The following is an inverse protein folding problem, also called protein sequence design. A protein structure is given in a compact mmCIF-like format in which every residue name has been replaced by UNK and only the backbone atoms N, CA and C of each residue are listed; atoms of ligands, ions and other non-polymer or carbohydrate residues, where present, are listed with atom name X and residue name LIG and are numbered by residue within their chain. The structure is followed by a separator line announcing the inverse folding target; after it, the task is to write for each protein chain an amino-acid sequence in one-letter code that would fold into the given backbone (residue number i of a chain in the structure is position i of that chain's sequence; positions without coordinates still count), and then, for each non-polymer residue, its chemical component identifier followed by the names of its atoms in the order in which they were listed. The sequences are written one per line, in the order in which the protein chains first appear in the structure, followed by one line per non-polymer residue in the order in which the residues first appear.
data_IF_326654019919
#
_entry.id   IF_326654019919
#
_cell.length_a   1.000
_cell.length_b   1.000
_cell.length_c   1.000
_cell.angle_alpha   90.00
_cell.angle_beta   90.00
_cell.angle_gamma   90.00
#
_symmetry.space_group_name_H-M   'P 1'
#
loop_
_entity.id
_entity.type
_entity.pdbx_description
1 polymer ?
#
# COMPACT_ATOMS: atom_id res chain seq x y z
N UNK A 1 4.92 -9.82 9.48
CA UNK A 1 3.62 -9.34 8.49
C UNK A 1 3.16 -8.17 8.86
N UNK A 2 3.05 -7.79 9.75
CA UNK A 2 1.72 -6.23 9.72
C UNK A 2 2.52 -5.16 9.24
N UNK A 3 4.00 -4.76 9.99
CA UNK A 3 4.66 -3.86 10.05
C UNK A 3 4.74 -2.69 8.69
N UNK A 4 4.59 -3.55 7.47
CA UNK A 4 4.32 -2.47 5.77
C UNK A 4 3.00 -1.99 6.53
N UNK A 5 1.85 -2.93 6.71
CA UNK A 5 0.97 -2.09 6.64
C UNK A 5 0.89 -1.03 7.56
N UNK A 6 1.30 -1.00 8.61
CA UNK A 6 1.18 0.07 9.42
C UNK A 6 1.75 1.28 8.96
N UNK A 7 3.13 1.10 8.78
CA UNK A 7 3.95 1.95 7.21
C UNK A 7 2.98 2.61 6.51
N UNK A 8 2.17 2.00 5.83
CA UNK A 8 1.45 2.66 4.88
C UNK A 8 0.41 3.14 5.09
N UNK A 9 -0.69 2.73 6.12
CA UNK A 9 -1.80 3.57 6.72
C UNK A 9 -1.20 4.66 6.76
N UNK A 10 0.18 4.74 7.71
CA UNK A 10 0.45 5.96 8.70
C UNK A 10 0.52 6.93 7.66
N UNK A 11 1.06 6.55 6.42
CA UNK A 11 1.76 7.81 4.99
C UNK A 11 0.16 8.00 4.32
N UNK A 12 -0.72 7.24 4.20
CA UNK A 12 -2.14 7.45 3.14
C UNK A 12 -2.42 7.86 4.14
N UNK A 13 -2.78 7.58 5.45
CA UNK A 13 -4.05 8.57 6.50
C UNK A 13 -3.05 10.11 6.71
N UNK A 14 -2.19 10.20 6.63
CA UNK A 14 -1.40 11.93 6.71
C UNK A 14 -1.78 12.85 5.72
N UNK A 15 -1.56 11.80 3.97
CA UNK A 15 -1.79 12.17 2.97
C UNK A 15 -3.13 12.84 2.70
N UNK A 16 -4.22 11.42 3.35
CA UNK A 16 -5.77 11.79 2.68
C UNK A 16 -5.98 13.27 3.91
N UNK A 17 -5.57 13.40 5.05
CA UNK A 17 -5.40 14.11 5.83
C UNK A 17 -4.71 15.90 5.16
N UNK A 18 -3.65 15.88 4.52
CA UNK A 18 -3.15 16.66 3.46
C UNK A 18 -4.21 17.50 2.10
N UNK A 19 -4.46 16.41 1.31
CA UNK A 19 -5.45 16.25 0.60
C UNK A 19 -7.21 16.90 0.77
N UNK A 20 -7.17 16.92 2.20
CA UNK A 20 -8.68 17.18 3.05
C UNK A 20 -9.52 16.17 2.83
N UNK A 21 -9.55 14.68 2.34
CA UNK A 21 -10.20 13.90 2.36
C UNK A 21 -10.86 12.99 4.06
N UNK A 22 -9.70 13.33 4.84
CA UNK A 22 -9.86 12.97 6.19
C UNK A 22 -9.75 13.99 7.31
N UNK A 23 -10.26 14.63 8.01
CA UNK A 23 -10.26 15.42 8.81
C UNK A 23 -9.85 14.92 10.40
N UNK A 24 -9.31 15.74 11.08
CA UNK A 24 -8.50 15.78 12.34
C UNK A 24 -7.39 15.43 12.59
N UNK A 25 -6.66 15.19 13.52
CA UNK A 25 -5.29 14.42 13.46
C UNK A 25 -4.86 12.85 13.32
N UNK A 26 -3.87 12.89 12.83
CA UNK A 26 -3.59 11.80 12.19
C UNK A 26 -4.05 10.48 13.21
N UNK A 27 -3.54 10.66 14.65
CA UNK A 27 -4.05 9.91 15.82
C UNK A 27 -5.78 9.13 15.42
N UNK A 28 -6.19 10.38 15.63
CA UNK A 28 -7.60 10.40 15.24
C UNK A 28 -8.11 9.86 14.21
N UNK A 29 -7.76 10.20 13.09
CA UNK A 29 -7.98 9.29 11.58
C UNK A 29 -7.48 7.79 11.85
N UNK A 30 -6.50 7.53 12.40
CA UNK A 30 -5.65 5.58 12.35
C UNK A 30 -6.81 5.21 13.61
N UNK A 31 -7.68 5.90 14.79
CA UNK A 31 -8.26 5.28 15.40
C UNK A 31 -9.44 5.18 15.16
N UNK A 32 -10.04 6.06 14.41
CA UNK A 32 -11.63 5.78 13.88
C UNK A 32 -11.66 4.91 12.70
N UNK A 33 -10.24 4.59 12.15
CA UNK A 33 -9.92 3.79 10.86
C UNK A 33 -10.91 4.78 9.23
N UNK A 34 -11.33 6.53 9.37
CA UNK A 34 -11.99 6.86 8.77
C UNK A 34 -11.16 7.01 7.60
N UNK A 35 -9.61 6.10 7.40
CA UNK A 35 -8.72 6.51 6.01
C UNK A 35 -9.17 5.29 5.11
N UNK A 36 -10.08 3.87 5.86
CA UNK A 36 -10.54 3.00 5.18
C UNK A 36 -11.77 2.94 4.03
N UNK A 37 -12.11 4.66 3.79
CA UNK A 37 -13.12 4.99 2.97
C UNK A 37 -12.16 5.21 1.78
N UNK A 38 -11.22 5.15 1.95
CA UNK A 38 -10.10 5.60 0.89
C UNK A 38 -9.18 4.27 0.50
N UNK A 39 -8.71 3.68 1.53
CA UNK A 39 -7.49 2.40 1.80
C UNK A 39 -8.07 1.04 2.52
N UNK A 40 -9.17 0.30 1.67
CA UNK A 40 -9.63 -0.63 2.08
C UNK A 40 -9.41 -1.93 2.25
N UNK A 41 -7.96 -2.71 1.75
CA UNK A 41 -7.20 -3.58 1.45
C UNK A 41 -6.55 -3.64 2.52
N UNK A 42 -5.48 -4.70 3.01
CA UNK A 42 -3.88 -4.73 3.23
C UNK A 42 -3.14 -4.30 2.55
N UNK A 43 -2.17 -3.96 2.69
CA UNK A 43 -0.78 -3.57 1.87
C UNK A 43 -0.34 -4.69 1.13
N UNK A 44 -0.40 -6.20 1.20
CA UNK A 44 0.37 -6.87 0.81
C UNK A 44 -0.18 -8.56 1.30
N UNK A 45 0.12 -9.29 0.39
CA UNK A 45 -0.03 -11.14 0.39
C UNK A 45 1.42 -11.52 -0.24
N UNK A 46 1.31 -13.44 0.93
CA UNK A 46 2.57 -14.00 0.29
C UNK A 46 2.31 -13.88 -0.97
N UNK A 47 3.49 -14.06 -2.02
CA UNK A 47 3.64 -14.52 -3.50
C UNK A 47 4.18 -16.03 -3.40
N UNK A 48 3.95 -16.97 -4.18
CA UNK A 48 4.59 -17.95 -4.97
C UNK A 48 3.87 -18.80 -5.88
N UNK A 49 3.71 -19.57 -5.98
CA UNK A 49 3.15 -20.58 -6.54
C UNK A 49 1.53 -20.38 -7.00
N UNK A 50 1.06 -19.85 -6.14
CA UNK A 50 -0.31 -18.90 -5.73
C UNK A 50 -0.23 -17.37 -6.14
N UNK A 51 -1.36 -16.91 -6.57
CA UNK A 51 -1.32 -15.17 -6.57
C UNK A 51 -0.97 -14.53 -5.05
N UNK A 52 -1.89 -14.94 -4.01
CA UNK A 52 -2.08 -15.47 -3.12
C UNK A 52 -2.15 -16.40 -2.40
N UNK A 53 -0.20 -16.57 -1.72
CA UNK A 53 0.21 -17.59 -1.67
C UNK A 53 -0.38 -18.81 -0.38
N UNK A 54 0.12 -19.73 -0.14
CA UNK A 54 -0.17 -20.44 1.49
C UNK A 54 0.95 -19.64 2.23
N UNK A 55 0.49 -20.13 3.71
CA UNK A 55 1.48 -19.81 5.01
C UNK A 55 0.47 -18.72 5.59
N UNK A 56 0.61 -19.12 7.30
CA UNK A 56 -0.23 -18.47 8.11
C UNK A 56 0.29 -17.18 8.32
N UNK A 57 -0.44 -16.44 8.30
CA UNK A 57 0.15 -14.94 8.56
C UNK A 57 0.15 -14.56 9.97
N UNK A 58 -0.25 -15.43 10.94
CA UNK A 58 -0.23 -15.41 12.42
C UNK A 58 0.36 -16.98 12.96
N UNK A 59 0.88 -16.65 14.08
CA UNK A 59 1.55 -17.47 15.03
C UNK A 59 0.90 -17.47 16.18
N UNK A 60 -0.22 -18.20 16.40
CA UNK A 60 -0.92 -18.03 17.65
C UNK A 60 -1.63 -16.56 17.20
N UNK A 61 -1.72 -15.52 18.34
CA UNK A 61 -2.16 -14.37 18.86
C UNK A 61 -1.20 -13.15 17.61
N UNK A 62 0.09 -13.87 17.14
CA UNK A 62 1.26 -12.51 16.89
C UNK A 62 1.50 -12.73 15.34
N UNK A 63 1.87 -11.70 14.66
CA UNK A 63 2.10 -11.52 13.68
C UNK A 63 3.08 -12.21 13.11
N UNK A 64 3.71 -13.43 11.72
CA UNK A 64 4.42 -13.95 11.86
C UNK A 64 5.80 -13.00 11.35
N UNK A 65 6.84 -12.91 12.04
CA UNK A 65 7.73 -12.16 11.52
C UNK A 65 8.48 -12.73 10.14
N UNK A 66 8.85 -11.48 9.33
CA UNK A 66 9.58 -11.70 8.09
C UNK A 66 10.59 -12.38 8.08
N UNK A 67 11.25 -14.09 7.97
CA UNK A 67 12.48 -14.22 7.67
C UNK A 67 13.11 -14.23 5.77
N UNK A 68 14.17 -14.24 6.01
CA UNK A 68 14.98 -14.64 4.59
C UNK A 68 14.26 -15.97 3.64
N UNK A 69 14.14 -15.77 2.93
CA UNK A 69 13.50 -16.29 1.36
C UNK A 69 11.62 -16.39 1.51
N UNK A 70 11.04 -15.41 2.65
CA UNK A 70 9.66 -15.26 2.18
C UNK A 70 9.76 -14.50 0.84
N UNK A 71 8.85 -14.23 0.33
CA UNK A 71 7.97 -13.52 -0.90
C UNK A 71 7.07 -12.93 -0.39
N UNK A 72 6.59 -11.89 -1.04
CA UNK A 72 5.22 -10.78 -0.47
C UNK A 72 5.41 -9.76 -1.65
N UNK A 73 3.99 -9.37 -2.08
CA UNK A 73 3.98 -7.97 -2.56
C UNK A 73 3.94 -6.70 -1.46
N UNK A 74 3.84 -5.60 -1.70
CA UNK A 74 3.66 -4.30 -1.40
C UNK A 74 3.36 -3.19 -2.40
N UNK A 75 1.95 -3.31 -2.00
CA UNK A 75 0.81 -2.70 -3.01
C UNK A 75 -0.31 -1.45 -2.00
N UNK A 76 0.26 -0.59 -1.81
CA UNK A 76 -0.64 0.27 -0.96
C UNK A 76 -1.31 0.87 -2.05
N UNK A 77 -2.36 1.44 -1.85
CA UNK A 77 -3.59 2.28 -2.69
C UNK A 77 -4.20 3.42 -2.07
N UNK A 78 -4.99 4.00 -2.89
CA UNK A 78 -6.31 4.88 -2.69
C UNK A 78 -7.42 4.99 -3.81
N UNK A 79 -7.91 5.08 -3.50
CA UNK A 79 -9.68 5.25 -4.19
C UNK A 79 -10.68 6.17 -3.64
N UNK A 80 -10.63 7.01 -4.89
CA UNK A 80 -11.69 8.03 -4.38
C UNK A 80 -12.52 8.11 -5.06
N UNK A 81 -14.10 7.24 -4.62
CA UNK A 81 -15.05 7.74 -5.29
C UNK A 81 -15.77 8.78 -5.19
N UNK A 82 -16.36 9.38 -5.79
CA UNK A 82 -17.83 10.71 -5.54
C UNK A 82 -18.41 10.96 -4.77
N UNK A 83 -18.36 11.00 -3.20
CA UNK A 83 -18.70 11.60 -2.19
C UNK A 83 -19.84 12.92 -1.84
N UNK A 84 -19.86 13.28 -1.04
CA UNK A 84 -20.05 14.89 -0.50
C UNK A 84 -18.99 15.42 0.29
N UNK A 85 -18.04 14.61 0.85
CA UNK A 85 -17.51 14.79 1.89
C UNK A 85 -16.16 14.66 1.21
N UNK A 86 -15.70 14.66 -0.81
CA UNK A 86 -15.12 14.35 -1.20
C UNK A 86 -14.82 15.69 -2.21
N UNK A 87 -13.54 16.23 -1.97
CA UNK A 87 -13.37 17.40 -3.50
C UNK A 87 -13.60 16.49 -4.33
N UNK A 88 -14.38 17.54 -5.36
CA UNK A 88 -14.46 17.01 -6.69
C UNK A 88 -13.78 16.83 -7.91
N UNK A 89 -12.74 17.48 -7.51
CA UNK A 89 -11.52 17.46 -8.49
C UNK A 89 -10.79 16.27 -8.48
N UNK A 90 -11.00 15.42 -6.94
CA UNK A 90 -10.34 13.93 -7.02
C UNK A 90 -11.46 12.74 -7.56
N UNK A 91 -12.52 13.30 -7.45
CA UNK A 91 -13.23 11.91 -7.70
C UNK A 91 -12.86 11.48 -8.99
N UNK A 92 -13.28 9.49 -8.91
CA UNK A 92 -12.82 8.97 -9.39
C UNK A 92 -11.43 8.64 -9.85
N UNK A 93 -10.50 9.08 -9.00
CA UNK A 93 -9.42 8.41 -8.85
C UNK A 93 -8.75 7.27 -8.59
N UNK A 94 -8.20 6.30 -8.83
CA UNK A 94 -8.01 5.19 -8.22
C UNK A 94 -6.57 4.62 -8.63
N UNK A 95 -5.73 4.74 -7.54
CA UNK A 95 -3.93 4.70 -7.94
C UNK A 95 -3.61 4.11 -7.03
N UNK A 96 -3.14 2.34 -7.47
CA UNK A 96 -2.41 1.34 -6.89
C UNK A 96 -0.63 1.59 -7.33
N UNK A 97 0.78 1.32 -6.37
CA UNK A 97 1.16 1.12 -7.06
C UNK A 97 2.08 -0.27 -6.35
N UNK A 98 2.36 -1.37 -7.22
CA UNK A 98 3.00 -2.65 -6.27
C UNK A 98 3.75 -3.08 -7.12
N UNK A 99 4.78 -3.56 -6.00
CA UNK A 99 5.86 -4.40 -6.62
C UNK A 99 5.68 -5.72 -5.75
N UNK A 100 6.58 -6.66 -6.30
CA UNK A 100 6.72 -7.86 -5.18
C UNK A 100 8.49 -7.94 -4.94
N UNK A 101 8.22 -8.56 -3.64
CA UNK A 101 9.64 -8.36 -2.80
C UNK A 101 10.16 -9.62 -1.85
N UNK A 102 11.23 -10.35 -1.95
CA UNK A 102 11.90 -11.40 -1.69
C UNK A 102 12.54 -10.97 -0.04
N UNK A 103 12.41 -11.14 0.65
CA UNK A 103 12.97 -11.31 2.01
C UNK A 103 14.56 -11.73 2.03
N UNK A 104 15.71 -10.65 2.49
CA UNK A 104 16.83 -11.64 2.50
C UNK A 104 17.48 -11.08 4.17
N UNK A 105 18.83 -11.85 3.69
CA UNK A 105 19.41 -12.08 5.42
C UNK A 105 19.62 -10.24 6.16
N UNK A 106 19.72 -9.09 4.84
CA UNK A 106 19.89 -7.67 5.38
C UNK A 106 18.91 -6.93 5.10
N UNK A 107 17.76 -7.44 4.65
CA UNK A 107 16.50 -6.48 4.38
C UNK A 107 15.58 -7.18 3.37
N UNK A 108 15.38 -6.69 1.96
CA UNK A 108 15.04 -7.11 1.07
C UNK A 108 15.69 -7.05 -0.27
N UNK A 109 15.03 -7.50 -0.84
CA UNK A 109 15.21 -7.21 -2.82
C UNK A 109 13.85 -7.14 -3.34
N UNK A 110 13.46 -6.06 -4.27
CA UNK A 110 12.51 -5.55 -4.63
C UNK A 110 12.80 -6.14 -6.63
N UNK A 111 12.10 -7.08 -6.66
CA UNK A 111 11.73 -8.03 -7.77
C UNK A 111 11.22 -7.48 -9.03
N UNK A 112 10.29 -6.37 -9.47
CA UNK A 112 9.84 -5.84 -9.94
C UNK A 112 10.31 -4.40 -9.82
N UNK A 113 11.25 -4.04 -9.80
CA UNK A 113 11.94 -2.40 -9.81
C UNK A 113 12.29 -2.21 -11.16
N UNK A 114 12.26 -2.76 -12.12
CA UNK A 114 12.62 -2.33 -13.44
C UNK A 114 11.54 -1.68 -14.25
N UNK A 115 10.23 -2.03 -13.35
CA UNK A 115 8.95 -1.22 -13.93
C UNK A 115 9.22 0.30 -13.66
N UNK A 116 9.10 1.37 -14.29
CA UNK A 116 8.94 2.81 -13.41
C UNK A 116 7.70 2.85 -12.75
N UNK A 117 8.16 4.13 -11.94
CA UNK A 117 7.24 3.79 -10.93
C UNK A 117 7.25 5.72 -10.31
N UNK A 118 8.58 6.59 -10.20
CA UNK A 118 8.28 7.55 -10.37
C UNK A 118 7.35 8.51 -11.42
N UNK A 119 6.69 9.88 -11.47
CA UNK A 119 6.06 10.43 -12.28
C UNK A 119 7.07 10.63 -13.36
N UNK A 120 8.09 11.44 -13.29
CA UNK A 120 9.27 11.66 -13.99
C UNK A 120 9.11 10.27 -15.19
N UNK A 121 9.87 8.63 -14.71
CA UNK A 121 10.16 8.10 -15.33
C UNK A 121 8.80 7.62 -16.43
N UNK A 122 7.70 7.57 -15.57
CA UNK A 122 6.20 7.08 -16.11
C UNK A 122 6.22 7.71 -17.59
N UNK A 123 6.08 9.81 -17.17
CA UNK A 123 5.96 10.67 -17.85
C UNK A 123 7.23 10.59 -19.54
N UNK A 124 8.33 9.96 -19.36
CA UNK A 124 9.22 9.77 -20.11
C UNK A 124 9.18 8.40 -20.93
N UNK A 125 8.86 7.68 -20.56
CA UNK A 125 8.07 6.23 -21.35
C UNK A 125 7.26 6.68 -21.84
N UNK A 126 6.02 7.33 -21.78
CA UNK A 126 5.18 7.56 -22.65
C UNK A 126 5.48 8.47 -23.59
N UNK A 127 6.33 9.62 -22.99
CA UNK A 127 6.66 9.80 -24.16
C UNK A 127 7.08 9.70 -26.01
N UNK A 128 7.90 8.59 -25.55
CA UNK A 128 8.52 7.71 -26.69
C UNK A 128 7.93 5.92 -27.05
N UNK A 129 6.56 5.98 -26.47
CA UNK A 129 5.93 5.10 -26.87
C UNK A 129 5.29 5.86 -28.06
#
# INVERSE_FOLDING_TARGET
WDAPHEAAVRVLAQGFIDLKLCQGSLEAVLESGSYKQFYMHRTGHWLGMDVHDVGEYKLGDAWRPLTPGMTLTVEPGCYIRPADNVPRELWNIGIRIEDDVLITAKGCEVLTQDAPKTVREIEEVMRHE
#
